data_IF_376555401445
#
_entry.id   IF_376555401445
#
_cell.length_a   1.000
_cell.length_b   1.000
_cell.length_c   1.000
_cell.angle_alpha   90.00
_cell.angle_beta   90.00
_cell.angle_gamma   90.00
#
_symmetry.space_group_name_H-M   'P 1'
#
loop_
_entity.id
_entity.type
_entity.pdbx_description
1 polymer ?
#
# COMPACT_ATOMS: atom_id res chain seq x y z
N UNK A 1 64.46 19.75 3.56
CA UNK A 1 64.55 18.66 3.20
C UNK A 1 64.98 18.80 1.38
N UNK A 2 65.54 17.41 1.11
CA UNK A 2 66.17 17.21 -0.10
C UNK A 2 64.89 16.94 -0.83
N UNK A 3 65.08 17.19 -2.11
CA UNK A 3 64.28 16.46 -3.32
C UNK A 3 63.54 15.51 -3.59
N UNK A 4 64.40 14.37 -3.09
CA UNK A 4 63.86 13.51 -2.18
C UNK A 4 62.65 12.86 -1.14
N UNK A 5 62.87 13.70 -0.23
CA UNK A 5 62.15 13.55 1.13
C UNK A 5 60.46 14.48 0.29
N UNK A 6 60.38 15.40 -0.35
CA UNK A 6 59.41 15.66 -1.10
C UNK A 6 58.76 14.55 -2.32
N UNK A 7 59.68 14.03 -2.97
CA UNK A 7 59.01 13.12 -3.31
C UNK A 7 58.33 11.72 -2.61
N UNK A 8 59.13 11.23 -1.55
CA UNK A 8 58.82 9.91 -0.80
C UNK A 8 57.27 10.62 -0.15
N UNK A 9 57.38 11.74 0.22
CA UNK A 9 56.56 12.60 0.80
C UNK A 9 54.80 12.62 0.21
N UNK A 10 55.02 12.62 -1.13
CA UNK A 10 54.00 13.45 -2.23
C UNK A 10 53.70 11.59 -2.61
N UNK A 11 54.02 10.80 -2.25
CA UNK A 11 54.05 9.12 -2.89
C UNK A 11 52.81 8.80 -1.79
N UNK A 12 53.96 8.60 -0.60
CA UNK A 12 52.87 8.45 0.84
C UNK A 12 51.69 9.07 0.81
N UNK A 13 51.35 10.28 0.60
CA UNK A 13 50.21 10.80 0.33
C UNK A 13 48.73 10.70 -0.43
N UNK A 14 49.47 10.05 -1.51
CA UNK A 14 48.64 9.29 -2.88
C UNK A 14 48.15 8.46 -2.67
N UNK A 15 49.20 7.42 -2.09
CA UNK A 15 48.43 6.30 -1.43
C UNK A 15 47.80 6.28 -0.08
N UNK A 16 47.94 7.14 0.83
CA UNK A 16 46.51 7.25 2.11
C UNK A 16 45.62 7.22 1.32
N UNK A 17 45.51 8.59 0.27
CA UNK A 17 44.46 9.52 -0.10
C UNK A 17 43.52 7.82 -0.91
N UNK A 18 44.41 7.23 -1.52
CA UNK A 18 43.74 6.34 -2.37
C UNK A 18 42.95 5.14 -1.70
N UNK A 19 44.05 4.56 -0.69
CA UNK A 19 43.03 3.76 0.89
C UNK A 19 41.98 4.46 1.41
N UNK A 20 41.85 5.92 1.57
CA UNK A 20 41.27 6.25 2.20
C UNK A 20 39.55 6.71 1.34
N UNK A 21 39.62 7.26 0.00
CA UNK A 21 38.86 6.71 -0.39
C UNK A 21 38.30 5.78 -0.64
N UNK A 22 38.43 4.62 -0.48
CA UNK A 22 38.03 3.24 -0.60
C UNK A 22 37.07 2.78 -0.02
N UNK A 23 37.77 2.86 1.92
CA UNK A 23 37.44 2.89 2.52
C UNK A 23 36.01 3.82 2.96
N UNK A 24 36.38 4.86 2.71
CA UNK A 24 34.94 6.06 3.05
C UNK A 24 33.79 5.52 1.99
N UNK A 25 33.96 5.18 0.70
CA UNK A 25 33.55 4.63 -0.16
C UNK A 25 32.88 3.44 0.50
N UNK A 26 33.13 2.47 1.00
CA UNK A 26 32.80 1.06 1.83
C UNK A 26 31.86 1.16 3.14
N UNK A 27 32.45 2.44 3.73
CA UNK A 27 31.79 3.09 4.83
C UNK A 27 30.21 3.78 4.69
N UNK A 28 30.47 4.77 4.00
CA UNK A 28 29.13 6.03 3.76
C UNK A 28 28.70 4.92 2.18
N UNK A 29 28.67 4.78 1.92
CA UNK A 29 28.31 3.87 0.56
C UNK A 29 26.31 4.08 1.06
N UNK A 30 25.50 5.10 0.45
CA UNK A 30 24.39 5.11 0.77
C UNK A 30 23.52 3.51 0.36
N UNK A 31 23.22 3.08 1.51
CA UNK A 31 22.39 1.77 1.63
C UNK A 31 20.66 1.94 1.15
N UNK A 32 20.88 1.52 0.38
CA UNK A 32 19.30 1.69 -0.10
C UNK A 32 18.32 0.33 0.61
N UNK A 33 17.71 1.24 0.84
CA UNK A 33 16.56 0.81 1.69
C UNK A 33 15.09 1.04 0.70
N UNK A 34 15.32 -0.70 0.39
CA UNK A 34 13.83 -0.64 -0.66
C UNK A 34 12.99 -1.33 0.71
N UNK A 35 12.01 -1.12 0.90
CA UNK A 35 10.96 -2.07 1.39
C UNK A 35 9.68 -2.12 0.57
N UNK A 36 9.24 -3.27 0.38
CA UNK A 36 8.37 -4.04 -0.23
C UNK A 36 6.93 -3.60 0.66
N UNK A 37 6.71 -2.61 0.02
CA UNK A 37 4.87 -2.04 0.06
C UNK A 37 3.95 -2.90 0.01
N UNK A 38 2.84 -2.88 0.70
CA UNK A 38 1.80 -3.80 -0.05
C UNK A 38 1.10 -2.88 -1.24
N UNK A 39 1.07 -3.47 -1.94
CA UNK A 39 0.44 -2.82 -3.38
C UNK A 39 -1.47 -2.93 -3.09
N UNK A 40 -1.89 -2.00 -3.21
CA UNK A 40 -3.17 -2.30 -3.09
C UNK A 40 -4.03 -3.28 -3.84
N UNK A 41 -4.80 -3.90 -3.98
CA UNK A 41 -5.43 -4.58 -5.20
C UNK A 41 -6.16 -4.12 -5.91
N UNK A 42 -6.08 -3.85 -7.08
CA UNK A 42 -6.73 -3.29 -8.42
C UNK A 42 -8.26 -3.02 -7.89
N UNK A 43 -8.97 -1.83 -7.58
CA UNK A 43 -10.47 -1.90 -7.35
C UNK A 43 -10.99 -2.32 -8.84
N UNK A 44 -11.81 -3.42 -8.17
CA UNK A 44 -12.38 -3.98 -9.78
C UNK A 44 -13.98 -3.02 -9.98
N UNK A 45 -13.70 -2.96 -11.22
CA UNK A 45 -15.08 -2.02 -12.06
C UNK A 45 -15.86 -2.28 -12.13
N UNK A 46 -16.00 -3.63 -11.37
CA UNK A 46 -17.86 -4.11 -11.58
C UNK A 46 -18.29 -4.18 -10.84
N UNK A 47 -19.54 -3.78 -11.22
CA UNK A 47 -20.98 -3.89 -10.11
C UNK A 47 -21.47 -4.99 -9.37
N UNK A 48 -21.51 -5.34 -8.39
CA UNK A 48 -22.01 -6.84 -7.56
C UNK A 48 -23.36 -6.90 -8.49
N UNK A 49 -23.60 -7.94 -8.94
CA UNK A 49 -24.88 -8.19 -9.54
C UNK A 49 -26.04 -8.59 -8.10
N UNK A 50 -27.01 -7.45 -7.71
CA UNK A 50 -27.74 -7.81 -6.68
C UNK A 50 -28.79 -8.38 -6.62
N UNK A 51 -29.03 -9.01 -8.35
CA UNK A 51 -30.17 -9.59 -7.93
C UNK A 51 -30.24 -11.14 -8.19
N UNK A 52 -28.61 -11.67 -9.22
CA UNK A 52 -28.70 -13.18 -8.91
C UNK A 52 -27.51 -13.33 -7.54
N UNK A 53 -26.92 -12.52 -7.28
CA UNK A 53 -25.63 -12.79 -5.89
C UNK A 53 -26.60 -13.51 -4.91
N UNK A 54 -25.97 -14.51 -3.87
CA UNK A 54 -26.73 -14.95 -2.87
C UNK A 54 -26.57 -13.51 -1.52
N UNK A 55 -25.69 -12.89 -1.69
CA UNK A 55 -25.07 -12.10 -0.26
C UNK A 55 -26.20 -11.14 -0.52
N UNK A 56 -26.76 -10.43 -1.53
CA UNK A 56 -27.87 -9.64 -1.31
C UNK A 56 -29.17 -10.37 -1.45
N UNK A 57 -29.54 -11.78 -1.36
CA UNK A 57 -30.66 -11.89 -1.10
C UNK A 57 -31.15 -11.85 -0.66
N UNK A 58 -30.34 -12.06 1.36
CA UNK A 58 -30.70 -11.84 2.49
C UNK A 58 -31.83 -10.70 3.32
N UNK A 59 -31.07 -9.69 2.03
CA UNK A 59 -31.94 -8.22 2.62
C UNK A 59 -32.40 -7.40 2.08
N UNK A 60 -32.19 -7.58 0.55
CA UNK A 60 -32.59 -6.72 -0.86
C UNK A 60 -33.90 -7.55 -0.79
N UNK A 61 -34.97 -6.61 -0.85
CA UNK A 61 -36.38 -7.16 -1.39
C UNK A 61 -36.47 -7.43 -2.88
N UNK A 62 -36.69 -8.60 -3.63
CA UNK A 62 -36.48 -8.36 -5.15
C UNK A 62 -37.49 -7.61 -6.00
N UNK A 63 -38.51 -7.61 -5.02
CA UNK A 63 -39.99 -6.73 -5.84
C UNK A 63 -39.52 -5.37 -5.07
N UNK A 64 -38.39 -4.96 -4.86
CA UNK A 64 -38.02 -3.56 -4.55
C UNK A 64 -37.25 -2.87 -5.84
N UNK A 65 -36.59 -4.27 -6.68
CA UNK A 65 -35.78 -3.64 -7.10
C UNK A 65 -36.35 -3.74 -8.75
N UNK A 66 -37.74 -4.08 -8.62
CA UNK A 66 -37.93 -3.90 -9.84
C UNK A 66 -39.46 -2.66 -10.23
N UNK A 67 -38.70 -1.68 -10.63
CA UNK A 67 -39.12 -0.52 -10.92
C UNK A 67 -40.57 -0.42 -11.45
N UNK A 68 -41.43 -1.79 -12.52
CA UNK A 68 -42.50 -1.89 -12.59
C UNK A 68 -43.33 -2.39 -11.77
N UNK A 69 -43.19 -2.77 -10.64
CA UNK A 69 -44.25 -3.06 -9.52
C UNK A 69 -44.26 -2.10 -8.96
N UNK A 70 -45.48 -1.77 -8.72
CA UNK A 70 -46.48 -0.72 -7.53
C UNK A 70 -45.37 -1.56 -6.31
N UNK A 71 -44.66 -0.72 -5.76
CA UNK A 71 -44.29 -0.80 -4.40
C UNK A 71 -45.01 -0.29 -3.06
N UNK A 72 -45.93 -1.69 -2.94
CA UNK A 72 -47.07 -1.07 -1.55
C UNK A 72 -46.30 -0.48 -0.14
N UNK A 73 -45.52 0.45 -0.08
CA UNK A 73 -45.23 0.87 1.26
C UNK A 73 -46.00 1.20 2.46
N UNK A 74 -46.11 -0.07 3.46
CA UNK A 74 -47.18 0.23 4.35
C UNK A 74 -48.19 -0.67 4.26
N UNK A 75 -48.21 -1.63 5.25
CA UNK A 75 -49.39 -2.53 6.07
C UNK A 75 -48.53 -3.63 6.74
N UNK A 76 -47.35 -3.73 6.57
CA UNK A 76 -46.85 -4.75 7.83
C UNK A 76 -46.61 -3.77 8.76
N UNK A 77 -46.95 -3.67 9.82
CA UNK A 77 -46.95 -2.68 10.87
C UNK A 77 -45.14 -3.70 11.60
N UNK A 78 -43.89 -3.02 10.77
CA UNK A 78 -42.87 -4.04 12.02
C UNK A 78 -43.21 -3.42 13.52
N UNK A 79 -43.40 -4.23 13.56
CA UNK A 79 -44.02 -4.46 15.45
C UNK A 79 -42.88 -3.97 16.59
N UNK A 80 -42.02 -4.73 15.85
CA UNK A 80 -40.42 -3.92 16.25
C UNK A 80 -38.99 -3.91 15.68
N UNK A 81 -38.94 -2.67 15.16
CA UNK A 81 -38.19 -2.36 14.47
C UNK A 81 -36.92 -1.75 14.99
N UNK A 82 -36.34 -2.07 16.21
CA UNK A 82 -34.97 -2.22 17.07
C UNK A 82 -34.78 -3.32 18.20
N UNK A 83 -35.54 -4.14 17.75
CA UNK A 83 -34.93 -5.52 18.82
C UNK A 83 -33.25 -5.85 18.25
N UNK A 84 -32.24 -4.83 18.54
CA UNK A 84 -31.05 -5.09 19.08
C UNK A 84 -30.85 -4.69 20.72
N UNK A 85 -30.77 -5.81 21.00
CA UNK A 85 -30.03 -6.49 22.75
C UNK A 85 -31.22 -6.06 23.58
N UNK A 86 -31.29 -7.51 24.60
CA UNK A 86 -30.67 -7.47 25.90
C UNK A 86 -30.36 -9.43 25.75
#
# INVERSE_FOLDING_TARGET
MNRKDISLLVVVVLIAAGFAFFIAGSIFSPKKYSTEVPVIQPIDGTFPDTKNDPAYSSFLNPNGLDLTVPVQIGDSQNSDPFSGGQ
#
